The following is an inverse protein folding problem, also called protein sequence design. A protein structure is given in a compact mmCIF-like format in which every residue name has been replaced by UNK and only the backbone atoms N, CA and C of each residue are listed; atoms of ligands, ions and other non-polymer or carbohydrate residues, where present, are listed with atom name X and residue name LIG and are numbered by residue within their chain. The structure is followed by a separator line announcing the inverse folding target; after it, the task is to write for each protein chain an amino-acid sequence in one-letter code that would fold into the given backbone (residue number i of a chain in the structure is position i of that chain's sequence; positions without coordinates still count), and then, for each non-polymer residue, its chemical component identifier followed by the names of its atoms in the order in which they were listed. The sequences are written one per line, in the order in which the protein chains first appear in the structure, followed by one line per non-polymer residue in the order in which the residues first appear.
data_IF_392186936463
#
_entry.id   IF_392186936463
#
_cell.length_a   1.000
_cell.length_b   1.000
_cell.length_c   1.000
_cell.angle_alpha   90.00
_cell.angle_beta   90.00
_cell.angle_gamma   90.00
#
_symmetry.space_group_name_H-M   'P 1'
#
loop_
_entity.id
_entity.type
_entity.pdbx_description
1 polymer ?
#
# COMPACT_ATOMS: atom_id res chain seq x y z
N UNK A 1 27.85 37.24 26.25
CA UNK A 1 28.18 36.80 24.72
C UNK A 1 26.97 35.29 25.09
N UNK A 2 26.12 35.55 24.60
CA UNK A 2 25.40 34.33 23.49
C UNK A 2 25.34 33.18 23.81
N UNK A 3 24.25 32.33 24.18
CA UNK A 3 23.09 31.71 23.14
C UNK A 3 23.94 30.31 22.84
N UNK A 4 22.96 29.30 23.43
CA UNK A 4 22.62 28.63 22.62
C UNK A 4 21.34 27.65 23.25
N UNK A 5 19.76 28.34 23.26
CA UNK A 5 18.63 27.35 23.87
C UNK A 5 18.97 26.07 22.12
N UNK A 6 18.51 24.67 22.21
CA UNK A 6 17.90 24.38 21.01
C UNK A 6 17.89 22.89 22.20
N UNK A 7 16.99 22.39 22.75
CA UNK A 7 16.26 21.37 23.14
C UNK A 7 15.44 21.29 22.13
N UNK A 8 15.64 20.14 21.14
CA UNK A 8 15.24 19.94 19.73
C UNK A 8 13.67 18.39 20.53
N UNK A 9 12.59 18.70 20.95
CA UNK A 9 12.08 17.84 20.99
C UNK A 9 11.66 17.11 19.42
N UNK A 10 12.61 16.10 19.46
CA UNK A 10 12.38 15.04 18.65
C UNK A 10 10.81 14.41 18.81
N UNK A 11 10.22 14.55 18.07
CA UNK A 11 8.88 14.27 17.45
C UNK A 11 9.09 12.96 16.93
N UNK A 12 9.51 12.00 17.55
CA UNK A 12 9.70 10.43 17.48
C UNK A 12 8.03 10.07 16.98
N UNK A 13 7.71 10.45 16.09
CA UNK A 13 6.18 9.46 15.42
C UNK A 13 6.50 8.53 15.22
N UNK A 14 5.78 8.06 16.79
CA UNK A 14 6.12 6.75 17.01
C UNK A 14 5.46 5.46 16.10
N UNK A 15 5.82 5.26 15.16
CA UNK A 15 5.94 3.80 13.97
C UNK A 15 5.50 3.10 15.02
N UNK A 16 4.42 2.99 15.23
CA UNK A 16 3.78 1.77 15.96
C UNK A 16 4.16 0.58 15.50
N UNK A 17 5.16 0.07 16.03
CA UNK A 17 6.13 -1.13 16.04
C UNK A 17 5.16 -2.58 15.79
N UNK A 18 4.60 -2.99 14.75
CA UNK A 18 4.00 -4.17 14.32
C UNK A 18 4.48 -5.29 14.90
N UNK A 19 4.27 -5.99 15.62
CA UNK A 19 4.97 -7.18 16.39
C UNK A 19 5.26 -7.82 15.17
N UNK A 20 6.39 -8.42 15.27
CA UNK A 20 7.56 -9.12 14.43
C UNK A 20 6.43 -10.68 14.61
N UNK A 21 6.27 -11.40 13.43
CA UNK A 21 5.25 -12.52 13.46
C UNK A 21 6.62 -13.78 12.72
N UNK A 22 7.02 -14.59 13.91
CA UNK A 22 7.15 -15.43 12.94
C UNK A 22 6.73 -17.03 12.56
N UNK A 23 7.20 -16.93 11.44
CA UNK A 23 6.17 -18.18 10.82
C UNK A 23 7.24 -19.10 9.88
N UNK A 24 7.05 -20.41 9.72
CA UNK A 24 7.70 -21.66 8.94
C UNK A 24 7.49 -21.75 7.92
N UNK A 25 8.33 -21.50 6.73
CA UNK A 25 8.00 -21.88 5.57
C UNK A 25 7.68 -23.67 5.20
N UNK A 26 6.42 -23.98 5.10
CA UNK A 26 6.01 -25.06 4.97
C UNK A 26 5.53 -25.38 3.23
N UNK A 27 5.17 -26.42 2.89
CA UNK A 27 4.71 -26.68 1.30
C UNK A 27 3.38 -26.76 0.59
N UNK A 28 3.16 -26.72 0.04
CA UNK A 28 2.09 -26.45 -1.04
C UNK A 28 2.12 -27.77 -2.58
N UNK A 29 1.25 -28.86 -2.01
CA UNK A 29 1.20 -29.93 -3.58
C UNK A 29 0.11 -29.16 -4.56
N UNK A 30 0.94 -29.24 -5.36
CA UNK A 30 0.32 -29.24 -7.12
C UNK A 30 -0.36 -30.70 -7.39
N UNK A 31 -1.40 -30.58 -7.71
CA UNK A 31 -2.04 -31.38 -8.34
C UNK A 31 -2.35 -31.53 -10.00
N UNK A 32 -1.84 -32.35 -11.12
CA UNK A 32 -1.87 -33.75 -10.65
C UNK A 32 -0.69 -34.56 -10.26
N UNK A 33 0.53 -33.34 -10.27
CA UNK A 33 2.24 -34.28 -10.19
C UNK A 33 2.56 -34.10 -8.66
N UNK A 34 1.93 -34.16 -7.99
CA UNK A 34 2.07 -34.02 -6.52
C UNK A 34 3.49 -33.57 -5.93
N UNK A 35 3.94 -32.46 -6.67
CA UNK A 35 4.91 -31.45 -6.07
C UNK A 35 4.88 -31.41 -5.10
N UNK A 36 6.14 -31.04 -4.34
CA UNK A 36 5.77 -30.26 -2.78
C UNK A 36 6.46 -28.85 -3.56
N UNK A 37 5.68 -27.56 -3.29
CA UNK A 37 6.49 -26.38 -3.66
C UNK A 37 6.32 -25.62 -2.19
N UNK A 38 7.46 -24.91 -2.32
CA UNK A 38 7.32 -24.22 -0.72
C UNK A 38 6.58 -23.29 -0.86
N UNK A 39 6.05 -22.74 0.24
CA UNK A 39 4.70 -22.12 0.63
C UNK A 39 5.21 -21.37 1.89
N UNK A 40 4.47 -20.25 1.77
CA UNK A 40 4.83 -19.08 3.59
C UNK A 40 3.06 -19.02 3.47
N UNK A 41 2.44 -19.57 4.43
CA UNK A 41 0.79 -19.18 4.73
C UNK A 41 1.37 -18.48 6.15
N UNK A 42 0.46 -17.15 5.37
CA UNK A 42 0.28 -15.85 6.29
C UNK A 42 -1.61 -16.22 7.01
N UNK A 43 -2.08 -16.76 8.16
CA UNK A 43 -3.17 -16.42 8.42
C UNK A 43 -3.77 -15.30 9.75
N UNK A 44 -5.07 -14.75 9.43
CA UNK A 44 -5.29 -13.69 10.95
C UNK A 44 -5.76 -12.39 10.78
N UNK A 45 -6.61 -11.47 11.70
CA UNK A 45 -6.98 -10.70 11.67
C UNK A 45 -5.77 -9.47 11.43
N UNK A 46 -4.45 -9.93 11.95
CA UNK A 46 -3.60 -8.65 11.60
C UNK A 46 -3.28 -7.92 10.21
N UNK A 47 -3.89 -9.53 9.38
CA UNK A 47 -3.52 -8.76 8.00
C UNK A 47 -4.40 -7.56 7.42
N UNK A 48 -5.85 -7.69 7.73
CA UNK A 48 -6.26 -6.39 7.23
C UNK A 48 -6.02 -5.36 8.30
N UNK A 49 -5.25 -5.46 9.19
CA UNK A 49 -5.00 -4.28 10.00
C UNK A 49 -3.98 -3.74 9.66
N UNK A 50 -3.08 -4.68 8.67
CA UNK A 50 -2.06 -4.28 8.10
C UNK A 50 -2.62 -3.71 6.63
N UNK A 51 -3.55 -3.97 6.35
CA UNK A 51 -4.02 -3.29 4.60
C UNK A 51 -4.27 -3.85 3.67
N UNK A 52 -4.13 -5.64 4.19
CA UNK A 52 -4.37 -6.77 3.66
C UNK A 52 -5.66 -7.38 3.35
N UNK A 53 -7.01 -6.75 2.96
CA UNK A 53 -8.19 -7.21 3.34
C UNK A 53 -8.40 -7.98 1.89
N UNK A 54 -9.55 -8.99 2.24
CA UNK A 54 -9.71 -9.68 1.35
C UNK A 54 -10.43 -9.17 -0.33
N UNK A 55 -9.48 -9.64 -1.87
CA UNK A 55 -9.59 -8.95 -2.62
C UNK A 55 -8.73 -7.68 -3.56
N UNK A 56 -7.98 -7.39 -2.15
CA UNK A 56 -6.74 -6.14 -2.34
C UNK A 56 -5.24 -7.62 -3.20
N UNK A 57 -5.12 -6.55 -4.48
CA UNK A 57 -4.08 -7.01 -4.89
C UNK A 57 -2.51 -7.07 -4.22
N UNK A 58 -1.58 -7.26 -3.94
CA UNK A 58 -0.47 -7.78 -3.75
C UNK A 58 0.70 -7.87 -4.80
N UNK A 59 1.21 -6.60 -4.23
CA UNK A 59 3.14 -7.08 -5.25
C UNK A 59 4.31 -7.75 -4.29
N UNK A 60 4.85 -8.60 -4.68
CA UNK A 60 5.88 -9.12 -4.19
C UNK A 60 7.06 -8.90 -5.03
N UNK A 61 7.72 -8.49 -4.05
CA UNK A 61 9.72 -8.03 -4.73
C UNK A 61 10.03 -9.45 -3.65
N UNK A 62 10.92 -9.87 -4.72
CA UNK A 62 12.35 -11.06 -4.44
C UNK A 62 13.27 -10.36 -4.25
N UNK A 63 13.69 -10.69 -3.35
CA UNK A 63 15.45 -10.72 -3.07
C UNK A 63 15.94 -11.65 -2.12
N UNK A 64 17.39 -12.00 -2.33
CA UNK A 64 18.00 -13.29 -1.47
C UNK A 64 17.67 -12.95 -0.45
N UNK A 65 17.07 -13.57 0.44
CA UNK A 65 16.76 -13.94 1.54
C UNK A 65 15.24 -13.48 2.12
N UNK A 66 14.90 -12.05 1.21
CA UNK A 66 14.29 -11.45 1.80
C UNK A 66 12.75 -11.29 0.79
N UNK A 67 11.40 -11.12 1.46
CA UNK A 67 10.32 -10.76 0.79
C UNK A 67 9.79 -9.83 0.98
N UNK A 68 9.68 -8.84 -0.10
CA UNK A 68 8.64 -7.53 0.51
C UNK A 68 7.75 -7.55 -0.37
N UNK A 69 6.54 -7.56 0.20
CA UNK A 69 4.78 -8.00 0.25
C UNK A 69 4.41 -6.37 0.15
N UNK A 70 3.55 -5.64 -0.58
CA UNK A 70 3.08 -4.90 -0.59
C UNK A 70 1.11 -4.73 -0.95
N UNK A 71 0.40 -4.23 -0.06
CA UNK A 71 -0.78 -4.40 -0.59
C UNK A 71 -0.39 -2.97 -1.80
N UNK A 72 -1.31 -3.08 -2.64
CA UNK A 72 -1.93 -2.62 -4.12
C UNK A 72 -2.76 -1.63 -3.74
N UNK A 73 -2.66 -0.47 -3.36
CA UNK A 73 -3.72 1.15 -3.16
C UNK A 73 -4.42 1.20 -4.40
N UNK A 74 -5.82 0.11 -4.79
CA UNK A 74 -6.41 0.55 -5.79
C UNK A 74 -6.73 1.69 -6.18
N UNK A 75 -5.97 3.45 -7.06
CA UNK A 75 -6.35 4.13 -7.17
C UNK A 75 -7.88 4.23 -7.43
N UNK A 76 -8.53 5.60 -6.23
CA UNK A 76 -9.86 5.63 -6.94
C UNK A 76 -10.39 5.75 -8.53
N UNK A 77 -10.91 5.03 -8.85
CA UNK A 77 -11.49 5.56 -10.45
C UNK A 77 -11.47 6.95 -10.43
N UNK A 78 -11.92 7.69 -9.41
CA UNK A 78 -12.13 9.22 -9.92
C UNK A 78 -10.47 9.41 -9.72
N UNK A 79 -9.75 9.36 -9.13
CA UNK A 79 -8.28 9.88 -9.30
C UNK A 79 -7.78 9.57 -10.00
N UNK A 80 -7.73 8.51 -10.80
CA UNK A 80 -7.79 7.89 -12.28
C UNK A 80 -8.20 9.01 -13.47
N UNK A 81 -9.41 9.11 -13.52
CA UNK A 81 -10.40 10.12 -14.03
C UNK A 81 -9.42 11.46 -13.63
N UNK A 82 -9.46 11.80 -12.80
CA UNK A 82 -8.92 13.27 -12.33
C UNK A 82 -7.71 13.44 -13.47
N UNK A 83 -6.68 12.46 -12.86
CA UNK A 83 -5.31 12.65 -13.64
C UNK A 83 -5.28 13.19 -15.28
N UNK A 84 -6.18 12.14 -16.21
CA UNK A 84 -6.82 12.07 -17.31
C UNK A 84 -7.38 13.80 -17.53
N UNK A 85 -8.12 14.56 -16.73
CA UNK A 85 -8.50 15.80 -16.97
C UNK A 85 -7.30 16.91 -16.45
N UNK A 86 -6.31 16.38 -15.46
CA UNK A 86 -4.78 17.48 -15.72
C UNK A 86 -4.04 17.60 -17.00
N UNK A 87 -4.04 16.41 -17.56
CA UNK A 87 -3.75 16.59 -19.21
C UNK A 87 -4.50 17.12 -20.08
N UNK A 88 -5.35 17.84 -19.82
CA UNK A 88 -6.60 18.67 -21.18
C UNK A 88 -5.80 20.30 -20.97
N UNK A 89 -6.36 20.82 -22.33
CA UNK A 89 -5.98 22.07 -22.46
C UNK A 89 -7.14 23.10 -21.36
N UNK A 90 -6.64 23.82 -20.86
CA UNK A 90 -6.99 24.92 -19.76
C UNK A 90 -8.36 25.20 -20.32
N UNK A 91 -8.92 25.31 -21.30
CA UNK A 91 -10.27 25.17 -21.50
C UNK A 91 -10.79 24.00 -21.72
N UNK A 92 -10.99 23.05 -21.62
CA UNK A 92 -11.81 21.85 -21.63
C UNK A 92 -11.65 21.70 -19.98
N UNK A 93 -10.53 21.86 -19.15
CA UNK A 93 -10.28 22.26 -17.57
C UNK A 93 -11.39 22.73 -17.53
N UNK A 94 -11.79 24.06 -17.60
CA UNK A 94 -12.39 24.85 -17.04
C UNK A 94 -14.17 24.31 -17.43
N UNK A 95 -14.38 23.79 -18.74
CA UNK A 95 -15.80 23.08 -18.87
C UNK A 95 -15.85 22.13 -17.91
N UNK A 96 -14.59 21.11 -17.48
CA UNK A 96 -14.96 20.23 -16.37
C UNK A 96 -15.74 20.56 -15.15
N UNK A 97 -14.52 22.11 -14.83
CA UNK A 97 -14.53 22.42 -13.38
C UNK A 97 -16.63 23.25 -13.33
N UNK A 98 -16.88 23.66 -14.36
CA UNK A 98 -17.95 24.52 -14.52
C UNK A 98 -19.18 23.52 -14.76
N UNK A 99 -19.13 21.92 -15.17
CA UNK A 99 -19.95 20.89 -14.99
C UNK A 99 -20.42 20.18 -13.64
N UNK A 100 -19.17 20.10 -12.86
CA UNK A 100 -18.98 19.93 -11.74
C UNK A 100 -19.56 21.01 -10.65
N UNK A 101 -18.67 22.42 -10.67
CA UNK A 101 -19.81 22.73 -10.18
C UNK A 101 -21.70 23.09 -10.20
N UNK A 102 -21.85 22.91 -11.48
CA UNK A 102 -23.49 22.75 -11.86
C UNK A 102 -24.08 21.28 -11.35
N UNK A 103 -23.06 20.64 -10.74
CA UNK A 103 -24.40 19.10 -10.12
C UNK A 103 -23.75 19.36 -8.13
N UNK A 104 -23.31 20.34 -8.03
CA UNK A 104 -23.88 20.89 -6.59
C UNK A 104 -25.27 21.63 -6.14
#
# INVERSE_FOLDING_TARGET
MAKQECNAAEDRSEVAVSPIRHLTVGYASTLPDYQHVAALNMKGKWLEAAGFTTGTEVDVRVMAGCLVITAREHEPQLMKSLRKVCKFSGRRQRQVEAFIGAMK
#
